data_IF_586895334728
#
_entry.id   IF_586895334728
#
_cell.length_a   1.000
_cell.length_b   1.000
_cell.length_c   1.000
_cell.angle_alpha   90.00
_cell.angle_beta   90.00
_cell.angle_gamma   90.00
#
_symmetry.space_group_name_H-M   'P 1'
#
loop_
_entity.id
_entity.type
_entity.pdbx_description
1 polymer ?
#
# COMPACT_ATOMS: atom_id res chain seq x y z
N UNK A 1 9.47 -14.08 16.12
CA UNK A 1 9.74 -13.62 17.27
C UNK A 1 8.67 -14.30 18.34
N UNK A 2 9.43 -14.72 19.80
CA UNK A 2 8.81 -14.88 20.74
C UNK A 2 8.33 -14.36 21.53
N UNK A 3 7.45 -14.13 22.79
CA UNK A 3 6.74 -13.15 23.46
C UNK A 3 5.88 -14.51 24.11
N UNK A 4 6.19 -14.61 25.66
CA UNK A 4 5.15 -15.16 26.78
C UNK A 4 5.49 -16.82 26.04
N UNK A 5 6.40 -17.10 25.82
CA UNK A 5 6.75 -18.19 25.90
C UNK A 5 5.97 -18.81 24.40
N UNK A 6 5.80 -18.21 23.60
CA UNK A 6 5.19 -18.61 22.09
C UNK A 6 5.29 -17.70 21.05
N UNK A 7 5.57 -18.33 19.79
CA UNK A 7 5.40 -17.54 18.78
C UNK A 7 4.97 -16.61 18.22
N UNK A 8 4.72 -15.40 18.58
CA UNK A 8 3.81 -14.28 18.28
C UNK A 8 2.59 -14.24 17.52
N UNK A 9 2.80 -14.88 16.74
CA UNK A 9 2.10 -15.25 14.93
C UNK A 9 0.78 -15.77 15.80
N UNK A 10 1.55 -16.92 17.08
CA UNK A 10 0.29 -17.68 17.66
C UNK A 10 -1.02 -17.39 18.37
N UNK A 11 -0.85 -15.70 18.46
CA UNK A 11 -1.24 -15.33 18.94
C UNK A 11 -2.83 -14.02 17.99
N UNK A 12 -4.11 -14.81 18.63
CA UNK A 12 -5.06 -14.26 18.04
C UNK A 12 -5.32 -12.78 16.74
N UNK A 13 -4.87 -11.92 17.94
CA UNK A 13 -4.47 -10.47 17.44
C UNK A 13 -3.41 -10.57 16.62
N UNK A 14 -2.62 -11.04 16.35
CA UNK A 14 -0.99 -10.60 15.30
C UNK A 14 -1.90 -11.27 14.24
N UNK A 15 -2.70 -12.12 13.95
CA UNK A 15 -3.08 -13.40 12.93
C UNK A 15 -4.22 -12.04 12.39
N UNK A 16 -4.70 -11.86 13.08
CA UNK A 16 -5.91 -10.61 12.51
C UNK A 16 -5.22 -9.68 11.63
N UNK A 17 -3.87 -9.07 12.48
CA UNK A 17 -3.81 -8.15 11.99
C UNK A 17 -2.84 -8.66 10.61
N UNK A 18 -2.11 -9.31 10.20
CA UNK A 18 -1.72 -10.16 9.66
C UNK A 18 -2.36 -10.55 8.19
N UNK A 19 -4.17 -10.96 8.78
CA UNK A 19 -4.82 -11.15 7.57
C UNK A 19 -5.58 -9.99 6.90
N UNK A 20 -5.79 -8.92 7.73
CA UNK A 20 -5.65 -7.23 7.26
C UNK A 20 -5.35 -6.75 6.37
N UNK A 21 -3.86 -7.14 6.76
CA UNK A 21 -2.35 -6.33 5.68
C UNK A 21 -2.80 -7.35 4.62
N UNK A 22 -2.84 -8.63 4.22
CA UNK A 22 -2.92 -9.82 3.16
C UNK A 22 -4.23 -9.00 2.28
N UNK A 23 -5.16 -9.46 2.82
CA UNK A 23 -6.74 -8.72 2.50
C UNK A 23 -6.21 -7.05 1.79
N UNK A 24 -5.89 -6.23 2.41
CA UNK A 24 -5.54 -4.89 1.42
C UNK A 24 -4.50 -4.70 0.33
N UNK A 25 -3.75 -5.86 0.78
CA UNK A 25 -2.31 -6.27 -0.01
C UNK A 25 -2.98 -6.69 -1.68
N UNK A 26 -3.82 -7.88 -1.43
CA UNK A 26 -4.26 -8.73 -2.90
C UNK A 26 -4.62 -7.70 -4.11
N UNK A 27 -5.94 -6.91 -3.63
CA UNK A 27 -6.21 -5.97 -4.84
C UNK A 27 -5.17 -5.61 -5.28
N UNK A 28 -4.23 -4.69 -4.56
CA UNK A 28 -3.28 -3.96 -5.15
C UNK A 28 -2.33 -4.26 -6.78
N UNK A 29 -2.39 -5.65 -6.55
CA UNK A 29 -2.11 -6.35 -7.33
C UNK A 29 -2.39 -6.33 -8.84
N UNK A 30 -4.05 -6.79 -8.75
CA UNK A 30 -4.71 -6.92 -9.56
C UNK A 30 -5.14 -5.55 -10.42
N UNK A 31 -4.91 -4.43 -9.19
CA UNK A 31 -4.87 -2.83 -9.80
C UNK A 31 -3.92 -2.60 -10.79
N UNK A 32 -2.67 -2.97 -10.48
CA UNK A 32 -1.48 -2.73 -10.90
C UNK A 32 -1.50 -3.48 -12.18
N UNK A 33 -1.61 -4.72 -12.50
CA UNK A 33 -1.85 -5.30 -13.49
C UNK A 33 -3.01 -4.97 -14.61
N UNK A 34 -3.91 -4.42 -14.10
CA UNK A 34 -5.36 -3.73 -15.12
C UNK A 34 -4.31 -2.59 -15.46
N UNK A 35 -3.59 -1.68 -14.75
CA UNK A 35 -3.21 -0.25 -15.12
C UNK A 35 -2.14 -0.53 -16.23
N UNK A 36 -1.00 -1.84 -16.05
CA UNK A 36 -0.68 -2.40 -17.07
C UNK A 36 -1.23 -2.60 -18.20
N UNK A 37 -1.95 -3.32 -18.17
CA UNK A 37 -2.62 -3.85 -19.26
C UNK A 37 -3.13 -2.85 -19.94
N UNK A 38 -4.18 -2.12 -19.27
CA UNK A 38 -4.17 -0.76 -20.23
C UNK A 38 -3.79 0.17 -21.00
N UNK A 39 -2.32 -0.11 -20.54
CA UNK A 39 -1.35 0.97 -20.93
C UNK A 39 -1.09 0.26 -22.58
N UNK A 40 -1.18 -1.39 -22.56
CA UNK A 40 -0.78 -1.62 -23.64
C UNK A 40 -1.86 -1.94 -24.74
N UNK A 41 -3.34 -2.07 -24.32
CA UNK A 41 -4.50 -2.63 -25.17
C UNK A 41 -5.73 -1.42 -24.89
N UNK A 42 -5.99 -0.38 -24.05
CA UNK A 42 -7.24 0.26 -23.61
C UNK A 42 -6.55 2.04 -23.57
N UNK A 43 -5.82 2.00 -24.68
CA UNK A 43 -5.04 3.92 -24.41
C UNK A 43 -5.94 4.56 -23.63
N UNK A 44 -7.26 4.53 -23.97
CA UNK A 44 -8.07 5.91 -23.73
C UNK A 44 -7.62 5.89 -21.80
N UNK A 45 -7.85 4.52 -21.10
CA UNK A 45 -8.48 4.25 -20.36
C UNK A 45 -7.02 4.81 -19.40
N UNK A 46 -6.16 4.29 -20.20
CA UNK A 46 -4.97 4.03 -19.05
C UNK A 46 -3.86 4.86 -18.19
N UNK A 47 -4.45 6.31 -18.67
CA UNK A 47 -4.14 7.23 -17.21
C UNK A 47 -5.14 7.44 -16.20
N UNK A 48 -6.57 7.10 -16.53
CA UNK A 48 -7.12 7.11 -15.13
C UNK A 48 -6.61 5.89 -14.54
N UNK A 49 -6.62 4.76 -15.04
CA UNK A 49 -6.33 3.10 -14.35
C UNK A 49 -4.96 3.31 -13.45
N UNK A 50 -4.15 4.39 -14.52
CA UNK A 50 -2.91 4.57 -13.47
C UNK A 50 -2.68 5.46 -12.22
N UNK A 51 -3.68 6.51 -12.60
CA UNK A 51 -3.94 7.52 -11.56
C UNK A 51 -4.59 6.67 -10.53
N UNK A 52 -5.39 6.23 -10.22
CA UNK A 52 -6.28 4.73 -9.70
C UNK A 52 -5.58 4.16 -9.09
N UNK A 53 -4.81 3.46 -9.33
CA UNK A 53 -3.30 2.39 -8.99
C UNK A 53 -3.07 3.21 -8.06
N UNK A 54 -2.17 4.17 -8.47
CA UNK A 54 -1.35 4.84 -7.69
C UNK A 54 -1.85 5.01 -6.48
N UNK A 55 -2.98 5.91 -6.10
CA UNK A 55 -3.44 6.60 -4.86
C UNK A 55 -4.00 5.53 -4.59
N UNK A 56 -4.42 4.52 -4.86
CA UNK A 56 -5.30 3.34 -4.02
C UNK A 56 -3.61 2.93 -3.33
N UNK A 57 -2.90 2.16 -3.95
CA UNK A 57 -1.90 1.87 -3.97
C UNK A 57 -0.96 1.85 -2.80
N UNK A 58 -0.47 3.49 -3.08
CA UNK A 58 0.20 4.61 -1.81
C UNK A 58 -0.36 4.22 -0.70
N UNK A 59 -2.13 4.34 -0.54
CA UNK A 59 -2.35 4.31 0.61
C UNK A 59 -2.43 3.36 1.25
N UNK A 60 -2.35 1.98 0.55
CA UNK A 60 -2.60 0.45 1.58
C UNK A 60 -0.95 0.43 2.25
N UNK A 61 -0.10 0.75 0.58
CA UNK A 61 1.30 0.88 1.37
C UNK A 61 1.58 1.27 2.83
N UNK A 62 1.10 2.41 2.84
CA UNK A 62 1.08 3.28 4.23
C UNK A 62 0.68 2.27 5.24
N UNK A 63 -0.42 2.42 4.90
CA UNK A 63 -1.19 1.63 6.28
C UNK A 63 -0.54 0.20 6.17
N UNK A 64 -0.27 -0.82 5.54
CA UNK A 64 0.75 -1.54 5.74
C UNK A 64 1.52 -1.67 6.62
N UNK A 65 3.06 -0.93 6.00
CA UNK A 65 3.80 -0.46 6.67
C UNK A 65 3.88 -0.45 8.12
N UNK A 66 2.51 0.99 8.40
CA UNK A 66 2.21 0.88 10.02
C UNK A 66 1.72 -0.07 11.02
N UNK A 67 0.81 -0.80 9.90
CA UNK A 67 0.32 -2.54 10.71
C UNK A 67 1.76 -3.21 10.89
N UNK A 68 2.72 -3.15 10.18
CA UNK A 68 3.87 -4.66 10.08
C UNK A 68 4.63 -3.96 11.27
N UNK A 69 4.54 -2.46 11.17
CA UNK A 69 5.54 -1.74 12.55
C UNK A 69 5.21 -2.11 14.12
N UNK A 70 3.48 -2.36 14.37
CA UNK A 70 2.64 -2.83 15.44
C UNK A 70 2.89 -3.83 15.39
N UNK A 71 3.20 -4.94 14.22
CA UNK A 71 3.13 -6.10 14.85
C UNK A 71 4.66 -6.78 15.42
N UNK A 72 5.64 -5.78 14.62
CA UNK A 72 6.54 -6.66 15.31
C UNK A 72 7.21 -5.95 16.70
N UNK A 73 5.80 -4.80 17.20
CA UNK A 73 6.10 -4.12 18.40
C UNK A 73 7.70 -3.13 18.54
N UNK A 74 8.03 -3.56 19.69
CA UNK A 74 8.96 -2.64 19.70
C UNK A 74 10.65 -2.51 18.84
N UNK A 75 10.60 -3.74 18.62
CA UNK A 75 11.08 -3.88 17.60
C UNK A 75 11.07 -3.40 16.07
N UNK A 76 10.06 -3.51 15.90
CA UNK A 76 9.66 -2.39 15.04
C UNK A 76 9.93 -0.83 14.12
N UNK A 77 10.41 -0.16 15.89
CA UNK A 77 10.80 0.88 15.85
C UNK A 77 12.63 1.05 15.43
N UNK A 78 12.68 -0.07 15.55
CA UNK A 78 14.65 -0.13 15.38
C UNK A 78 15.10 -0.35 14.35
N UNK A 79 16.60 0.13 14.04
CA UNK A 79 16.69 -0.16 12.89
C UNK A 79 17.27 -1.45 12.91
N UNK A 80 17.28 -2.39 13.90
CA UNK A 80 17.66 -3.71 13.65
C UNK A 80 16.91 -4.82 12.59
N UNK A 81 15.56 -4.51 12.68
CA UNK A 81 15.14 -4.89 11.84
C UNK A 81 14.62 -4.65 10.13
N UNK A 82 15.20 -3.65 9.90
CA UNK A 82 15.32 -2.61 8.72
C UNK A 82 13.72 -2.13 8.15
N UNK A 83 13.05 -2.00 9.01
CA UNK A 83 11.65 -1.84 8.70
C UNK A 83 11.60 -0.61 8.13
N UNK A 84 12.44 0.50 9.38
CA UNK A 84 12.28 1.79 8.58
C UNK A 84 13.21 2.53 7.76
N UNK A 85 13.72 1.57 6.74
CA UNK A 85 13.88 1.69 5.52
C UNK A 85 12.78 1.35 4.29
N UNK A 86 11.96 0.40 4.52
CA UNK A 86 10.79 0.39 3.91
C UNK A 86 10.01 0.93 3.70
N UNK A 87 9.90 1.56 5.08
CA UNK A 87 8.94 2.58 6.01
C UNK A 87 9.23 3.91 5.12
N UNK A 88 10.20 4.24 4.92
CA UNK A 88 11.16 5.45 4.42
C UNK A 88 11.33 5.62 2.57
N UNK A 89 11.16 4.23 2.16
CA UNK A 89 11.28 3.97 0.95
C UNK A 89 9.24 3.79 0.41
N UNK A 90 8.39 3.51 1.44
CA UNK A 90 7.40 3.86 0.93
C UNK A 90 6.42 5.08 0.65
N UNK A 91 7.51 5.87 2.09
CA UNK A 91 7.35 7.88 2.37
C UNK A 91 7.32 8.14 0.41
N UNK A 92 8.69 7.56 0.16
CA UNK A 92 9.31 8.32 -0.90
C UNK A 92 8.49 7.82 -2.32
N UNK A 93 8.45 6.81 -2.61
CA UNK A 93 7.15 6.38 -3.51
C UNK A 93 5.70 6.48 -3.62
N UNK A 94 5.24 6.84 -2.18
CA UNK A 94 3.68 7.87 -2.35
C UNK A 94 4.31 9.31 -3.26
N UNK A 95 4.90 9.65 -3.25
CA UNK A 95 4.87 11.32 -3.58
C UNK A 95 5.90 11.34 -4.89
N UNK A 96 6.83 10.18 -5.52
CA UNK A 96 6.97 10.75 -6.40
C UNK A 96 5.92 10.58 -7.86
N UNK A 97 6.36 11.12 -8.74
CA UNK A 97 5.13 11.50 -9.93
C UNK A 97 4.14 12.09 -9.26
N UNK A 98 4.11 12.69 -7.79
CA UNK A 98 2.70 13.22 -7.55
C UNK A 98 2.07 12.24 -6.61
N UNK A 99 1.94 12.92 -5.29
CA UNK A 99 0.96 12.15 -4.25
C UNK A 99 -0.07 11.69 -4.61
N UNK A 100 -0.91 11.21 -3.65
CA UNK A 100 -2.30 10.15 -3.79
C UNK A 100 -3.36 11.42 -3.80
N UNK A 101 -3.04 12.35 -3.69
CA UNK A 101 -4.24 13.80 -3.31
C UNK A 101 -4.65 13.96 -5.16
N UNK A 102 -2.95 14.55 -5.28
CA UNK A 102 -2.65 14.97 -6.43
C UNK A 102 -3.45 14.10 -7.62
N UNK A 103 -2.58 12.66 -7.35
CA UNK A 103 -3.39 12.10 -8.55
C UNK A 103 -4.95 11.22 -8.30
N UNK A 104 -5.73 11.88 -7.43
CA UNK A 104 -7.28 11.34 -6.75
C UNK A 104 -7.38 12.97 -7.79
N UNK A 105 -7.16 13.56 -7.70
CA UNK A 105 -7.53 14.91 -8.06
C UNK A 105 -7.85 15.12 -9.55
N UNK A 106 -6.44 14.11 -10.14
CA UNK A 106 -6.78 14.11 -11.60
C UNK A 106 -7.65 13.55 -12.17
N UNK A 107 -7.62 12.05 -11.79
CA UNK A 107 -8.55 10.92 -11.43
C UNK A 107 -10.20 11.33 -11.90
N UNK A 108 -9.95 12.19 -10.88
CA UNK A 108 -11.81 12.93 -10.50
C UNK A 108 -11.97 13.66 -12.02
N UNK A 109 -10.99 14.29 -12.46
CA UNK A 109 -10.71 15.13 -13.81
C UNK A 109 -11.15 14.21 -15.15
N UNK A 110 -10.40 13.67 -15.09
CA UNK A 110 -10.39 12.20 -15.77
C UNK A 110 -12.19 11.55 -16.32
N UNK A 111 -12.52 11.45 -15.12
CA UNK A 111 -13.92 11.16 -15.01
C UNK A 111 -15.11 12.29 -14.80
N UNK A 112 -14.78 13.15 -14.95
CA UNK A 112 -15.71 14.46 -15.39
C UNK A 112 -16.52 15.29 -13.72
N UNK A 113 -15.42 14.78 -12.12
CA UNK A 113 -16.42 15.05 -11.44
C UNK A 113 -16.07 16.73 -11.31
N UNK A 114 -14.80 17.00 -11.78
CA UNK A 114 -14.55 18.51 -11.00
C UNK A 114 -15.12 19.20 -12.50
N UNK A 115 -15.81 18.89 -13.49
CA UNK A 115 -16.67 20.27 -14.44
C UNK A 115 -17.55 20.71 -13.70
#
# INVERSE_FOLDING_TARGET
RKQFNRVIGSFQAVKHMCAEMAADLEPCYAMLWQAAYSFDHDPDEARLQACQAKSHIAEVAKMVSKKATEVHGGMGFTDLLGLHYWFKRIGLNRQILGGPELVREEAAELQGFNQ
#
